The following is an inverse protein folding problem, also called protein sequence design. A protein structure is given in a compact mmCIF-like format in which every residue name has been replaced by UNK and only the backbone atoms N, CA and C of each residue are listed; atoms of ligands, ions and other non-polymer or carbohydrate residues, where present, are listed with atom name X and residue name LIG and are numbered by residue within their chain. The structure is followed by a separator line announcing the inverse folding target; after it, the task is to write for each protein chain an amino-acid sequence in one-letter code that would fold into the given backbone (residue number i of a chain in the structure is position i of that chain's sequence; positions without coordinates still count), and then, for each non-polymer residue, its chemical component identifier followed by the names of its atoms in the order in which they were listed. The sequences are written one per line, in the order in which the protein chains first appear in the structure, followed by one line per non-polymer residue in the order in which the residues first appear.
data_IF_463246595690
#
_entry.id   IF_463246595690
#
_cell.length_a   1.000
_cell.length_b   1.000
_cell.length_c   1.000
_cell.angle_alpha   90.00
_cell.angle_beta   90.00
_cell.angle_gamma   90.00
#
_symmetry.space_group_name_H-M   'P 1'
#
loop_
_entity.id
_entity.type
_entity.pdbx_description
1 polymer ?
#
# COMPACT_ATOMS: atom_id res chain seq x y z
N UNK A 1 -6.60 28.43 -1.91
CA UNK A 1 -6.15 27.08 -2.95
C UNK A 1 -5.27 26.34 -2.41
N UNK A 2 -5.59 24.97 -1.87
CA UNK A 2 -4.07 24.23 -1.76
C UNK A 2 -3.43 23.52 -2.61
N UNK A 3 -2.75 23.49 -3.53
CA UNK A 3 -2.10 22.93 -4.16
C UNK A 3 -1.07 21.57 -4.08
N UNK A 4 -2.20 20.74 -4.13
CA UNK A 4 -1.37 19.41 -4.12
C UNK A 4 -0.35 18.66 -5.15
N UNK A 5 0.72 19.05 -4.38
CA UNK A 5 2.05 18.59 -5.31
C UNK A 5 1.87 17.03 -6.19
N UNK A 6 2.44 17.61 -7.30
CA UNK A 6 2.42 16.02 -8.06
C UNK A 6 2.98 15.03 -6.85
N UNK A 7 2.74 14.06 -7.19
CA UNK A 7 3.09 12.32 -6.63
C UNK A 7 4.19 11.79 -7.50
N UNK A 8 5.04 11.40 -6.26
CA UNK A 8 6.47 10.98 -7.03
C UNK A 8 6.43 9.75 -7.83
N UNK A 9 7.22 9.72 -9.09
CA UNK A 9 6.73 7.97 -9.32
C UNK A 9 7.57 7.08 -9.12
N UNK A 10 7.35 5.77 -8.64
CA UNK A 10 7.70 4.89 -7.90
C UNK A 10 8.16 3.53 -9.18
N UNK A 11 9.44 3.60 -9.46
CA UNK A 11 10.34 2.82 -10.45
C UNK A 11 10.32 1.38 -9.91
N UNK A 12 9.87 0.81 -10.39
CA UNK A 12 10.08 -1.37 -9.96
C UNK A 12 11.69 -1.51 -9.36
N UNK A 13 12.27 -1.32 -10.25
CA UNK A 13 13.93 -1.55 -10.46
C UNK A 13 14.79 -0.46 -9.33
N UNK A 14 14.16 0.80 -9.33
CA UNK A 14 14.76 1.50 -8.09
C UNK A 14 13.76 2.19 -7.46
N UNK A 15 13.03 2.12 -5.88
CA UNK A 15 11.97 2.21 -5.19
C UNK A 15 12.02 3.89 -4.65
N UNK A 16 13.58 3.94 -4.65
CA UNK A 16 14.21 5.08 -3.93
C UNK A 16 14.70 6.12 -4.89
N UNK A 17 14.98 5.74 -6.09
CA UNK A 17 15.09 6.74 -7.16
C UNK A 17 14.90 8.79 -7.28
N UNK A 18 13.52 8.71 -6.35
CA UNK A 18 12.62 9.74 -6.85
C UNK A 18 12.72 10.57 -4.71
N UNK A 19 13.45 9.72 -3.90
CA UNK A 19 13.03 10.43 -2.83
C UNK A 19 13.36 11.12 -2.46
N UNK A 20 13.94 11.87 -2.35
CA UNK A 20 14.34 13.36 -2.25
C UNK A 20 14.46 13.36 -0.69
N UNK A 21 13.70 12.74 0.39
CA UNK A 21 13.77 12.90 2.15
C UNK A 21 14.58 11.73 2.21
N UNK A 22 15.33 11.07 1.36
CA UNK A 22 16.66 10.01 1.92
C UNK A 22 15.88 8.88 2.53
N UNK A 23 14.60 8.22 2.69
CA UNK A 23 14.31 7.55 3.96
C UNK A 23 13.89 5.95 3.82
N UNK A 24 14.98 5.89 2.44
CA UNK A 24 15.22 4.30 2.04
C UNK A 24 15.82 3.48 3.55
N UNK A 25 16.63 4.24 4.33
CA UNK A 25 17.18 3.32 5.78
C UNK A 25 16.05 3.05 6.76
N UNK A 26 14.92 4.69 6.81
CA UNK A 26 13.93 4.16 7.26
C UNK A 26 12.51 3.13 7.19
N UNK A 27 12.31 2.81 5.82
CA UNK A 27 11.62 2.49 5.23
C UNK A 27 12.16 0.84 5.20
N UNK A 28 13.57 0.45 4.93
CA UNK A 28 14.29 -0.80 5.58
C UNK A 28 13.87 -1.30 6.65
N UNK A 29 14.15 -0.71 8.23
CA UNK A 29 14.07 -1.23 9.55
C UNK A 29 12.71 -1.29 8.86
N UNK A 30 11.91 -0.40 9.12
CA UNK A 30 10.04 -0.13 9.14
C UNK A 30 9.84 -1.93 8.63
N UNK A 31 10.15 -2.38 7.47
CA UNK A 31 10.46 -3.49 6.71
C UNK A 31 10.27 -4.27 7.09
N UNK A 32 11.04 -4.98 7.49
CA UNK A 32 12.22 -5.99 8.72
C UNK A 32 11.37 -6.24 9.59
N UNK A 33 10.74 -5.05 10.16
CA UNK A 33 10.04 -5.15 11.72
C UNK A 33 9.36 -6.05 11.28
N UNK A 34 7.98 -5.27 10.21
CA UNK A 34 6.54 -5.71 9.71
C UNK A 34 6.82 -7.32 8.97
N UNK A 35 7.85 -7.76 8.73
CA UNK A 35 7.94 -8.87 7.81
C UNK A 35 8.85 -10.40 8.81
N UNK A 36 9.49 -9.76 10.26
CA UNK A 36 9.66 -10.75 11.00
C UNK A 36 8.41 -10.86 12.22
N UNK A 37 7.35 -9.93 11.74
CA UNK A 37 6.34 -10.16 13.01
C UNK A 37 5.01 -10.88 12.63
N UNK A 38 4.96 -11.73 13.72
CA UNK A 38 4.23 -13.16 13.56
C UNK A 38 2.45 -12.70 13.88
N UNK A 39 2.78 -11.75 14.82
CA UNK A 39 1.33 -11.79 15.45
C UNK A 39 0.84 -10.45 14.77
N UNK A 40 -0.55 -10.31 14.94
CA UNK A 40 -1.50 -9.58 14.37
C UNK A 40 -1.10 -7.91 15.36
N UNK A 41 -0.99 -6.82 14.20
CA UNK A 41 -0.49 -5.75 15.27
C UNK A 41 -1.11 -4.70 14.11
N UNK A 42 -1.39 -3.77 14.75
CA UNK A 42 -1.43 -2.19 14.45
C UNK A 42 -0.43 -1.25 14.84
N UNK A 43 -0.25 -0.48 13.24
CA UNK A 43 0.71 0.78 13.47
C UNK A 43 0.26 1.78 12.77
N UNK A 44 0.15 2.91 13.70
CA UNK A 44 -0.07 4.22 13.58
C UNK A 44 1.44 5.31 12.89
N UNK A 45 1.13 5.98 11.73
CA UNK A 45 2.61 6.57 11.50
C UNK A 45 1.69 7.96 11.33
N UNK A 46 2.54 9.05 12.41
CA UNK A 46 2.08 10.77 12.63
C UNK A 46 3.34 11.69 11.72
N UNK A 47 2.90 12.74 11.34
CA UNK A 47 3.67 13.68 10.97
C UNK A 47 2.39 15.11 10.99
N UNK A 48 3.51 15.86 10.50
CA UNK A 48 2.59 17.04 10.43
C UNK A 48 2.09 17.44 8.64
N UNK A 49 1.28 17.98 8.56
CA UNK A 49 0.59 18.19 6.83
C UNK A 49 1.79 18.03 6.32
N UNK A 50 1.99 17.83 5.41
CA UNK A 50 3.09 18.13 4.12
C UNK A 50 4.18 17.47 4.18
N UNK A 51 4.08 16.87 5.21
CA UNK A 51 5.51 16.02 5.53
C UNK A 51 5.70 14.52 4.48
N UNK A 52 4.74 14.31 3.53
CA UNK A 52 5.14 13.60 2.59
C UNK A 52 4.53 12.00 3.36
N UNK A 53 3.77 11.78 4.21
CA UNK A 53 3.19 10.40 4.71
C UNK A 53 2.85 9.71 3.94
N UNK A 54 1.93 10.47 2.97
CA UNK A 54 0.93 9.56 1.81
C UNK A 54 2.25 8.85 0.98
N UNK A 55 3.49 9.64 0.50
CA UNK A 55 4.39 9.20 -0.12
C UNK A 55 5.41 8.09 0.55
N UNK A 56 5.87 8.45 1.81
CA UNK A 56 5.96 6.99 2.66
C UNK A 56 5.52 6.22 2.77
N UNK A 57 4.17 5.88 3.11
CA UNK A 57 3.13 4.66 3.06
C UNK A 57 3.13 3.85 1.55
N UNK A 58 3.37 4.54 0.10
CA UNK A 58 3.38 4.29 -1.09
C UNK A 58 5.14 3.77 -1.44
N UNK A 59 6.20 4.39 -0.68
CA UNK A 59 7.44 3.67 -0.93
C UNK A 59 7.19 2.32 0.18
N UNK A 60 7.44 2.30 1.42
CA UNK A 60 6.82 1.03 1.79
C UNK A 60 6.33 0.11 1.66
N UNK A 61 5.56 0.27 1.10
CA UNK A 61 4.28 -1.05 0.09
C UNK A 61 5.50 -1.26 -0.77
N UNK A 62 5.47 -0.60 -1.99
CA UNK A 62 6.58 -1.21 -3.15
C UNK A 62 8.05 -1.78 -2.24
N UNK A 63 8.28 -1.44 -1.23
CA UNK A 63 9.26 -1.84 -0.74
C UNK A 63 8.80 -3.51 -0.11
N UNK A 64 7.76 -3.59 0.78
CA UNK A 64 7.39 -4.98 1.18
C UNK A 64 6.94 -5.79 -0.08
N UNK A 65 6.71 -4.95 -1.25
CA UNK A 65 6.01 -6.27 -2.03
C UNK A 65 7.22 -6.83 -2.96
N UNK A 66 7.90 -5.66 -3.78
CA UNK A 66 9.67 -6.20 -4.08
C UNK A 66 10.52 -6.98 -3.08
N UNK A 67 11.17 -6.58 -2.37
CA UNK A 67 11.60 -7.31 -1.45
C UNK A 67 11.74 -8.33 0.05
N UNK A 68 10.22 -8.28 -0.05
CA UNK A 68 9.61 -9.62 1.14
C UNK A 68 7.82 -10.31 0.41
N UNK A 69 8.22 -10.37 -0.73
CA UNK A 69 7.15 -10.91 -1.36
C UNK A 69 5.47 -10.84 -0.54
N UNK A 70 5.30 -9.57 0.32
CA UNK A 70 4.12 -8.78 1.26
C UNK A 70 3.62 -8.48 0.37
N UNK A 71 2.22 -9.05 0.07
CA UNK A 71 1.43 -8.88 -0.57
C UNK A 71 0.68 -7.67 0.47
N UNK A 72 0.62 -6.40 -0.10
CA UNK A 72 0.09 -5.05 0.43
C UNK A 72 -1.10 -4.46 -0.39
N UNK A 73 -2.26 -4.22 0.50
CA UNK A 73 -2.85 -2.83 -0.30
C UNK A 73 -3.39 -1.49 0.21
N UNK A 74 -3.03 -0.85 -0.68
CA UNK A 74 -3.39 0.54 -0.07
C UNK A 74 -4.74 0.82 -0.06
N UNK A 75 -4.96 2.00 0.89
CA UNK A 75 -6.36 2.59 0.80
C UNK A 75 -6.26 4.40 1.27
N UNK A 76 -7.07 4.88 0.71
CA UNK A 76 -6.91 6.60 0.80
C UNK A 76 -8.58 6.56 1.19
N UNK A 77 -8.58 6.87 2.64
CA UNK A 77 -9.76 7.31 2.80
C UNK A 77 -10.63 8.80 2.51
N UNK A 78 -9.64 9.59 1.65
CA UNK A 78 -10.54 10.16 1.23
C UNK A 78 -10.38 10.40 -0.58
N UNK A 79 -9.78 9.31 -1.22
CA UNK A 79 -9.80 9.18 -2.23
C UNK A 79 -10.80 8.09 -2.87
N UNK A 80 -11.18 7.11 -1.55
CA UNK A 80 -12.47 6.48 -1.87
C UNK A 80 -13.85 6.51 -1.18
N UNK A 81 -14.03 7.67 -0.72
CA UNK A 81 -14.87 8.63 0.07
C UNK A 81 -16.63 8.56 -0.58
N UNK A 82 -15.93 7.77 -1.76
CA UNK A 82 -17.66 7.80 -3.01
C UNK A 82 -18.88 7.00 -2.39
N UNK A 83 -18.66 6.44 -1.08
CA UNK A 83 -19.72 4.97 -0.76
C UNK A 83 -20.07 5.60 0.78
N UNK A 84 -21.04 5.67 1.20
CA UNK A 84 -21.47 6.17 2.80
C UNK A 84 -21.28 4.73 3.89
N UNK A 85 -20.43 3.90 3.02
CA UNK A 85 -20.11 2.50 3.57
C UNK A 85 -18.55 2.14 3.34
N UNK A 86 -17.82 2.83 4.37
CA UNK A 86 -16.61 2.50 4.14
C UNK A 86 -15.88 1.03 4.04
N UNK A 87 -16.72 0.21 4.48
CA UNK A 87 -16.21 -1.30 4.57
C UNK A 87 -16.51 -2.06 3.07
N UNK A 88 -18.00 -1.48 2.32
CA UNK A 88 -17.44 -1.68 0.89
C UNK A 88 -16.54 -1.65 -0.13
N UNK A 89 -16.16 -0.41 0.50
CA UNK A 89 -15.25 -0.13 -0.49
C UNK A 89 -13.64 -0.62 -0.43
N UNK A 90 -13.37 -0.81 1.19
CA UNK A 90 -12.74 -1.69 1.43
C UNK A 90 -12.65 -3.25 0.86
N UNK A 91 -13.81 -3.90 1.23
CA UNK A 91 -13.90 -5.02 0.89
C UNK A 91 -13.91 -5.45 -0.70
N UNK A 92 -14.34 -4.70 -1.77
CA UNK A 92 -13.99 -4.41 -2.90
C UNK A 92 -12.66 -3.80 -3.03
N UNK A 93 -11.79 -3.45 -2.99
CA UNK A 93 -10.41 -3.82 -3.00
C UNK A 93 -9.93 -4.23 -2.76
N UNK A 94 -9.88 -5.24 -1.84
CA UNK A 94 -9.06 -6.82 -1.14
C UNK A 94 -9.90 -7.71 -2.28
N UNK A 95 -11.25 -7.71 -2.39
CA UNK A 95 -11.22 -8.57 -3.43
C UNK A 95 -10.52 -8.46 -5.01
N UNK A 96 -10.74 -7.05 -5.52
CA UNK A 96 -10.17 -6.62 -7.01
C UNK A 96 -8.30 -6.54 -6.67
N UNK A 97 -7.73 -6.97 -5.42
CA UNK A 97 -6.23 -7.47 -5.63
C UNK A 97 -6.24 -8.54 -5.00
N UNK A 98 -6.80 -9.70 -4.74
CA UNK A 98 -7.02 -10.95 -4.35
C UNK A 98 -7.10 -11.23 -5.79
N UNK A 99 -8.30 -10.84 -7.02
CA UNK A 99 -8.39 -11.27 -8.23
C UNK A 99 -7.49 -11.03 -9.04
N UNK A 100 -6.72 -10.15 -8.78
CA UNK A 100 -5.37 -9.68 -10.23
C UNK A 100 -4.09 -10.83 -9.67
N UNK A 101 -4.20 -10.93 -8.40
CA UNK A 101 -2.76 -11.58 -7.69
C UNK A 101 -2.71 -13.08 -7.35
N UNK A 102 -3.85 -13.70 -7.97
CA UNK A 102 -4.31 -14.87 -7.44
C UNK A 102 -4.98 -15.67 -8.58
N UNK A 103 -4.79 -15.19 -9.71
CA UNK A 103 -5.76 -15.79 -10.86
C UNK A 103 -4.96 -17.47 -11.14
N UNK A 104 -5.37 -18.00 -10.28
CA UNK A 104 -5.12 -19.78 -10.09
C UNK A 104 -6.22 -20.36 -9.22
N UNK A 105 -7.59 -20.28 -9.76
CA UNK A 105 -8.42 -21.59 -9.51
C UNK A 105 -9.62 -21.38 -10.74
N UNK A 106 -9.03 -22.01 -11.69
CA UNK A 106 -10.47 -22.73 -12.70
C UNK A 106 -11.99 -22.75 -11.90
N UNK A 107 -11.50 -22.94 -10.36
CA UNK A 107 -12.70 -23.91 -9.84
C UNK A 107 -13.76 -22.51 -9.68
N UNK A 108 -13.45 -21.53 -9.52
CA UNK A 108 -14.48 -20.17 -9.26
C UNK A 108 -14.89 -20.22 -10.44
N UNK A 109 -15.08 -20.41 -11.31
CA UNK A 109 -15.88 -19.89 -12.51
C UNK A 109 -16.75 -21.46 -12.96
N UNK A 110 -16.52 -22.24 -12.03
CA UNK A 110 -17.35 -23.03 -11.99
C UNK A 110 -18.93 -22.86 -11.14
N UNK A 111 -18.38 -22.28 -10.07
CA UNK A 111 -19.78 -21.37 -9.12
C UNK A 111 -20.54 -20.45 -8.97
N UNK A 112 -20.47 -19.75 -10.52
CA UNK A 112 -20.83 -18.69 -11.58
C UNK A 112 -21.77 -19.04 -12.52
N UNK A 113 -22.49 -20.70 -12.20
CA UNK A 113 -23.62 -20.95 -13.35
C UNK A 113 -24.72 -21.49 -12.75
#
# INVERSE_FOLDING_TARGET
MIVKNKEIVIERDDIFANDVLDREGLIDNLSKIISTTTDPFVLSIDADWGAGKTTFVRLLKAHLEKEYEIQSIYFSAWEEDYSKEPLISIVGKIDKHIGNNFSGNEDLKKLSK
#
